data_IF_772950658800
#
_entry.id   IF_772950658800
#
_cell.length_a   1.000
_cell.length_b   1.000
_cell.length_c   1.000
_cell.angle_alpha   90.00
_cell.angle_beta   90.00
_cell.angle_gamma   90.00
#
_symmetry.space_group_name_H-M   'P 1'
#
loop_
_entity.id
_entity.type
_entity.pdbx_description
1 polymer ?
#
# COMPACT_ATOMS: atom_id res chain seq x y z
N UNK A 1 20.46 -0.03 15.42
CA UNK A 1 20.27 -1.57 15.93
C UNK A 1 19.53 -2.10 14.49
N UNK A 2 20.31 -3.54 13.75
CA UNK A 2 19.59 -3.85 13.03
C UNK A 2 18.48 -4.57 13.74
N UNK A 3 17.08 -4.64 13.33
CA UNK A 3 16.03 -5.55 14.37
C UNK A 3 16.16 -6.64 13.77
N UNK A 4 15.82 -7.82 14.13
CA UNK A 4 15.80 -8.94 13.47
C UNK A 4 16.36 -9.95 12.23
N UNK A 5 17.14 -10.36 11.81
CA UNK A 5 17.00 -11.14 10.92
C UNK A 5 16.49 -10.23 9.24
N UNK A 6 15.06 -10.32 9.44
CA UNK A 6 13.88 -10.22 8.14
C UNK A 6 13.02 -9.27 8.53
N UNK A 7 13.86 -8.03 9.53
CA UNK A 7 12.74 -6.73 10.07
C UNK A 7 13.75 -5.81 9.55
N UNK A 8 13.51 -4.86 9.43
CA UNK A 8 14.30 -3.54 9.43
C UNK A 8 13.35 -2.12 9.68
N UNK A 9 14.15 -1.13 10.58
CA UNK A 9 13.50 0.10 10.61
C UNK A 9 13.73 1.37 9.86
N UNK A 10 12.90 2.61 9.88
CA UNK A 10 13.72 3.90 8.95
C UNK A 10 13.05 5.15 10.24
N UNK A 11 13.65 5.93 10.31
CA UNK A 11 13.61 6.83 10.84
C UNK A 11 14.15 8.63 10.26
N UNK A 12 13.34 8.96 9.70
CA UNK A 12 13.52 10.42 9.40
C UNK A 12 13.66 11.36 10.94
N UNK A 13 14.69 12.45 10.49
CA UNK A 13 14.92 13.29 11.82
C UNK A 13 14.42 14.55 11.29
N UNK A 14 14.79 14.90 10.08
CA UNK A 14 13.64 16.25 9.53
C UNK A 14 12.82 15.92 9.15
N UNK A 15 11.39 16.24 9.32
CA UNK A 15 10.30 15.89 9.08
C UNK A 15 9.70 17.29 8.31
N UNK A 16 10.45 18.06 8.98
CA UNK A 16 10.08 19.54 8.24
C UNK A 16 10.23 19.39 6.98
N UNK A 17 11.32 18.68 6.12
CA UNK A 17 11.07 18.15 4.77
C UNK A 17 10.08 17.56 4.25
N UNK A 18 9.17 16.57 4.89
CA UNK A 18 7.99 16.33 4.41
C UNK A 18 6.67 17.30 4.33
N UNK A 19 7.07 18.51 4.95
CA UNK A 19 5.72 19.77 4.87
C UNK A 19 6.02 20.44 3.47
N UNK A 20 4.36 20.30 3.23
CA UNK A 20 4.06 21.63 2.03
C UNK A 20 4.05 22.53 2.14
N UNK A 21 3.91 24.01 1.16
CA UNK A 21 4.27 24.68 1.88
C UNK A 21 2.30 25.81 1.97
N UNK A 22 1.62 25.26 1.66
CA UNK A 22 0.03 25.06 1.66
C UNK A 22 -0.36 24.07 2.72
N UNK A 23 0.46 23.47 3.59
CA UNK A 23 0.31 22.93 4.73
C UNK A 23 -0.58 21.11 4.47
N UNK A 24 -1.31 20.54 5.29
CA UNK A 24 -1.90 19.68 5.23
C UNK A 24 -2.86 19.17 3.99
N UNK A 25 -3.67 20.47 3.72
CA UNK A 25 -4.45 20.17 2.41
C UNK A 25 -4.19 20.17 0.92
N UNK A 26 -2.50 20.48 0.99
CA UNK A 26 -1.87 20.28 0.13
C UNK A 26 -1.35 19.07 -0.01
N UNK A 27 -0.52 18.38 0.87
CA UNK A 27 0.38 17.23 1.52
C UNK A 27 -1.17 16.39 0.75
N UNK A 28 -2.19 16.39 1.02
CA UNK A 28 -3.35 15.49 0.99
C UNK A 28 -3.87 15.62 -0.88
N UNK A 29 -4.26 16.75 -1.24
CA UNK A 29 -4.64 16.94 -2.83
C UNK A 29 -3.12 16.04 -3.63
N UNK A 30 -1.67 16.50 -3.25
CA UNK A 30 -0.95 15.94 -4.13
C UNK A 30 -0.90 14.11 -3.29
N UNK A 31 -0.84 13.82 -2.34
CA UNK A 31 -1.00 12.14 -2.25
C UNK A 31 -2.09 11.51 -3.36
N UNK A 32 -2.93 12.24 -3.14
CA UNK A 32 -4.53 12.11 -3.73
C UNK A 32 -4.27 11.88 -5.36
N UNK A 33 -3.04 12.42 -6.11
CA UNK A 33 -2.96 12.58 -7.32
C UNK A 33 -2.06 11.39 -7.95
N UNK A 34 -1.26 11.20 -6.75
CA UNK A 34 -0.20 10.47 -6.81
C UNK A 34 -0.67 8.95 -6.55
N UNK A 35 -1.75 8.88 -5.96
CA UNK A 35 -2.18 7.04 -5.56
C UNK A 35 -2.99 6.95 -6.39
N UNK A 36 -4.17 8.09 -6.76
CA UNK A 36 -5.48 7.40 -7.63
C UNK A 36 -5.72 8.42 -8.73
N UNK A 37 -4.53 9.58 -8.82
CA UNK A 37 -4.72 9.97 -10.36
C UNK A 37 -6.00 11.17 -10.83
N UNK A 38 -6.71 11.25 -9.49
CA UNK A 38 -8.12 12.05 -9.18
C UNK A 38 -8.24 13.31 -8.33
N UNK A 39 -8.96 13.91 -8.31
CA UNK A 39 -9.40 14.97 -7.28
C UNK A 39 -10.46 14.04 -6.57
N UNK A 40 -10.75 14.95 -5.56
CA UNK A 40 -11.90 14.46 -4.71
C UNK A 40 -13.16 14.51 -5.30
N UNK A 41 -13.56 15.35 -6.06
CA UNK A 41 -14.72 15.92 -6.39
C UNK A 41 -15.07 15.04 -7.76
N UNK A 42 -14.23 14.61 -7.98
CA UNK A 42 -13.97 13.13 -9.30
C UNK A 42 -14.55 11.78 -8.29
N UNK A 43 -15.12 11.59 -6.88
CA UNK A 43 -15.06 10.28 -6.12
C UNK A 43 -16.15 10.95 -5.93
N UNK A 44 -17.42 9.93 -6.67
CA UNK A 44 -18.50 9.97 -6.80
C UNK A 44 -19.15 9.04 -5.56
N UNK A 45 -18.69 8.54 -4.44
CA UNK A 45 -18.89 7.43 -3.39
C UNK A 45 -18.45 8.33 -1.88
N UNK A 46 -19.42 8.85 -1.32
CA UNK A 46 -19.09 9.23 0.09
C UNK A 46 -17.92 8.37 0.74
N UNK A 47 -18.51 7.48 0.67
CA UNK A 47 -17.95 6.31 1.58
C UNK A 47 -16.65 5.90 1.15
N UNK A 48 -16.29 5.76 -0.45
CA UNK A 48 -15.04 6.14 -1.08
C UNK A 48 -13.82 7.12 -0.57
N UNK A 49 -14.67 8.24 -0.35
CA UNK A 49 -13.87 9.52 0.23
C UNK A 49 -13.25 9.27 1.61
N UNK A 50 -14.45 9.33 3.10
CA UNK A 50 -13.75 8.38 3.80
C UNK A 50 -12.65 8.12 4.30
N UNK A 51 -12.80 6.62 3.32
CA UNK A 51 -11.65 5.64 3.30
C UNK A 51 -10.41 6.32 3.08
N UNK A 52 -10.57 7.05 2.00
CA UNK A 52 -9.23 7.54 1.09
C UNK A 52 -8.78 8.53 2.31
N UNK A 53 -9.62 9.66 3.09
CA UNK A 53 -9.07 10.43 3.65
C UNK A 53 -8.64 9.65 5.42
N UNK A 54 -9.21 8.45 5.83
CA UNK A 54 -9.02 8.06 6.49
C UNK A 54 -7.60 7.15 6.03
N UNK A 55 -6.82 6.75 5.27
CA UNK A 55 -6.06 5.74 4.72
C UNK A 55 -5.44 7.05 4.87
N UNK A 56 -4.96 8.35 4.36
CA UNK A 56 -4.54 9.35 4.23
C UNK A 56 -3.79 9.61 5.75
N UNK A 57 -4.97 10.00 6.40
CA UNK A 57 -4.45 11.00 7.85
C UNK A 57 -3.71 9.20 8.47
N UNK A 58 -3.94 8.37 8.32
CA UNK A 58 -3.20 7.00 8.94
C UNK A 58 -2.09 6.61 8.74
N UNK A 59 -1.73 6.91 7.13
CA UNK A 59 0.10 6.62 6.54
C UNK A 59 0.83 7.76 7.15
N UNK A 60 0.06 8.90 7.19
CA UNK A 60 0.69 10.45 6.68
C UNK A 60 1.26 10.13 8.81
N UNK A 61 0.83 9.56 9.95
CA UNK A 61 1.38 9.59 10.90
C UNK A 61 2.42 8.94 11.11
N UNK A 62 2.71 7.74 10.25
CA UNK A 62 4.29 7.58 10.35
C UNK A 62 5.33 8.25 10.17
N UNK A 63 5.30 9.14 9.32
CA UNK A 63 5.95 10.47 8.74
C UNK A 63 7.42 9.68 7.84
N UNK A 64 7.37 8.73 7.46
CA UNK A 64 8.07 7.77 6.98
C UNK A 64 8.66 6.69 7.70
N UNK A 65 8.38 7.16 9.20
CA UNK A 65 9.16 5.90 10.63
C UNK A 65 8.33 4.73 10.44
N UNK A 66 9.02 3.65 9.14
CA UNK A 66 8.03 2.42 9.80
C UNK A 66 8.98 1.14 9.50
N UNK A 67 8.80 0.31 9.81
CA UNK A 67 8.95 -1.06 10.21
C UNK A 67 8.68 -1.90 9.06
N UNK A 68 9.81 -2.59 8.74
CA UNK A 68 9.51 -3.22 7.01
C UNK A 68 10.09 -4.43 7.39
N UNK A 69 9.01 -5.78 6.88
CA UNK A 69 9.19 -6.90 7.29
C UNK A 69 9.81 -7.71 5.65
N UNK A 70 10.69 -8.65 5.68
CA UNK A 70 11.18 -9.42 4.79
C UNK A 70 9.43 -10.24 4.43
N UNK A 71 9.04 -10.18 2.81
CA UNK A 71 8.06 -10.82 2.02
C UNK A 71 9.07 -11.27 0.70
N UNK A 72 8.66 -12.82 0.68
CA UNK A 72 9.13 -13.70 -0.58
C UNK A 72 8.18 -14.01 -2.09
N UNK A 73 8.76 -13.66 -2.91
CA UNK A 73 8.23 -14.19 -4.66
C UNK A 73 7.78 -15.58 -3.61
N UNK A 74 6.32 -15.47 -4.49
CA UNK A 74 5.83 -17.49 -4.46
C UNK A 74 6.91 -17.96 -5.67
N UNK A 75 7.49 -19.72 -5.41
CA UNK A 75 7.82 -20.35 -6.29
C UNK A 75 7.21 -20.68 -7.76
N UNK A 76 7.72 -20.83 -8.66
CA UNK A 76 7.29 -20.95 -9.58
C UNK A 76 7.90 -22.36 -10.06
N UNK A 77 6.10 -23.27 -10.51
CA UNK A 77 6.57 -24.47 -10.39
C UNK A 77 5.84 -24.93 -12.13
N UNK A 78 6.31 -25.88 -12.90
CA UNK A 78 5.74 -26.38 -14.36
C UNK A 78 4.24 -27.01 -14.51
N UNK A 79 4.12 -27.37 -13.30
CA UNK A 79 2.13 -27.86 -13.12
C UNK A 79 1.53 -26.91 -12.61
N UNK A 80 2.09 -25.73 -11.75
CA UNK A 80 0.96 -24.44 -11.99
C UNK A 80 -0.14 -24.13 -13.29
N UNK A 81 -1.12 -23.85 -12.94
CA UNK A 81 -2.07 -23.61 -13.82
C UNK A 81 -1.80 -22.49 -13.96
N UNK A 82 -1.22 -21.33 -13.97
CA UNK A 82 -0.72 -20.04 -14.21
C UNK A 82 0.56 -19.57 -13.11
N UNK A 83 0.86 -18.82 -14.15
CA UNK A 83 2.35 -18.30 -13.32
C UNK A 83 2.12 -17.41 -12.02
N UNK A 84 2.49 -17.90 -10.75
CA UNK A 84 2.18 -16.97 -9.00
C UNK A 84 3.11 -16.24 -9.41
N UNK A 85 2.42 -14.67 -8.28
CA UNK A 85 3.16 -13.90 -8.32
C UNK A 85 2.37 -12.71 -7.85
N UNK A 86 2.73 -11.50 -7.97
CA UNK A 86 1.89 -10.08 -7.88
C UNK A 86 0.91 -9.81 -8.46
N UNK A 87 -0.61 -9.45 -8.21
CA UNK A 87 -1.63 -8.72 -9.13
C UNK A 87 -2.09 -7.92 -8.39
N UNK A 88 -2.71 -7.08 -9.11
CA UNK A 88 -3.40 -5.48 -9.00
C UNK A 88 -4.80 -6.27 -8.77
N UNK A 89 -5.59 -6.07 -7.50
CA UNK A 89 -6.76 -6.27 -7.63
C UNK A 89 -7.89 -5.21 -7.19
N UNK A 90 -9.05 -5.50 -8.00
CA UNK A 90 -10.20 -4.47 -7.08
C UNK A 90 -11.16 -4.78 -6.25
N UNK A 91 -10.88 -4.00 -5.20
CA UNK A 91 -11.39 -4.48 -3.88
C UNK A 91 -12.28 -3.54 -3.40
N UNK A 92 -13.67 -3.02 -4.23
CA UNK A 92 -14.54 -2.12 -4.31
C UNK A 92 -14.24 -0.92 -3.63
N UNK A 93 -14.98 -0.39 -2.79
CA UNK A 93 -14.22 1.01 -2.23
C UNK A 93 -13.21 1.34 -1.83
N UNK A 94 -12.53 0.20 -1.29
CA UNK A 94 -11.03 0.28 -0.95
C UNK A 94 -10.05 0.39 -2.22
N UNK A 95 -10.54 0.44 -3.54
CA UNK A 95 -9.85 0.91 -4.64
C UNK A 95 -9.21 -0.44 -5.20
N UNK A 96 -8.04 -0.22 -5.79
CA UNK A 96 -6.53 -0.81 -6.02
C UNK A 96 -6.26 -1.62 -5.12
N UNK A 97 -5.50 -3.38 -4.76
CA UNK A 97 -4.85 -3.47 -3.77
C UNK A 97 -3.76 -4.25 -4.37
N UNK A 98 -2.89 -5.40 -3.84
CA UNK A 98 -1.42 -6.19 -4.44
C UNK A 98 -2.18 -6.93 -3.61
N UNK A 99 -2.44 -8.59 -4.42
CA UNK A 99 -2.50 -9.38 -4.08
C UNK A 99 -1.24 -10.43 -4.48
N UNK A 100 -0.81 -11.49 -3.75
CA UNK A 100 -0.21 -12.19 -4.13
C UNK A 100 -0.72 -13.55 -3.79
N UNK A 101 -0.25 -14.52 -5.20
CA UNK A 101 -1.18 -15.53 -6.11
C UNK A 101 0.33 -16.41 -5.65
N UNK A 102 -0.07 -17.51 -4.77
CA UNK A 102 0.97 -18.58 -4.58
C UNK A 102 0.65 -20.25 -4.96
N UNK A 103 0.74 -21.55 -4.99
CA UNK A 103 0.34 -22.53 -5.74
C UNK A 103 1.06 -23.46 -4.12
N UNK A 104 -0.07 -24.69 -3.56
CA UNK A 104 0.30 -25.16 -2.73
C UNK A 104 -0.45 -26.84 -2.79
N UNK A 105 0.45 -27.40 -3.64
CA UNK A 105 -0.39 -28.77 -4.39
C UNK A 105 -0.79 -28.17 -5.05
N UNK A 106 -2.23 -28.84 -5.06
CA UNK A 106 -3.78 -28.65 -5.94
C UNK A 106 -4.59 -27.43 -5.49
N UNK A 107 -4.06 -26.62 -4.60
CA UNK A 107 -4.52 -25.41 -3.76
C UNK A 107 -4.08 -23.98 -4.30
N UNK A 108 -4.75 -23.05 -4.94
CA UNK A 108 -4.10 -21.83 -4.95
C UNK A 108 -4.38 -20.97 -3.68
N UNK A 109 -3.69 -20.15 -3.44
CA UNK A 109 -3.78 -19.26 -2.23
C UNK A 109 -3.49 -17.95 -2.47
N UNK A 110 -4.25 -17.28 -2.52
CA UNK A 110 -4.34 -15.25 -2.74
C UNK A 110 -4.33 -14.70 -1.37
N UNK A 111 -2.69 -14.16 -1.08
CA UNK A 111 -2.59 -13.43 0.23
C UNK A 111 -2.75 -11.68 -0.05
N UNK A 112 -3.64 -11.15 1.01
CA UNK A 112 -3.65 -9.59 1.00
C UNK A 112 -2.02 -9.29 0.59
N UNK A 113 -1.56 -7.89 0.59
CA UNK A 113 -0.20 -7.51 0.60
C UNK A 113 -0.26 -5.90 0.83
N UNK A 114 -1.43 -5.10 0.55
CA UNK A 114 -1.95 -4.15 0.87
C UNK A 114 -2.82 -4.32 1.00
#
# INVERSE_FOLDING_TARGET
>A
QLTKKDEFCTKCLQTDYHRMSGGRQEEFRTWLRDDLGRTLDDIFHEHMQELILMKFIYICQYDNCLTYRRIYHPPSRPDDLVKPGFFKGTYGSHGLEIVMLSFHGTVAKATKIT
#
